data_IF_167535277800
#
_entry.id   IF_167535277800
#
_cell.length_a   1.000
_cell.length_b   1.000
_cell.length_c   1.000
_cell.angle_alpha   90.00
_cell.angle_beta   90.00
_cell.angle_gamma   90.00
#
_symmetry.space_group_name_H-M   'P 1'
#
loop_
_entity.id
_entity.type
_entity.pdbx_description
1 polymer ?
#
# COMPACT_ATOMS: atom_id res chain seq x y z
N UNK A 1 49.25 -0.59 0.11
CA UNK A 1 48.94 0.47 0.78
C UNK A 1 48.57 1.86 -0.13
N UNK A 2 47.87 1.78 -1.19
CA UNK A 2 47.40 2.97 -1.57
C UNK A 2 45.98 3.10 -1.91
N UNK A 3 44.64 1.53 -1.48
CA UNK A 3 43.61 1.48 -1.45
C UNK A 3 42.58 1.62 -0.64
N UNK A 4 43.47 2.19 0.51
CA UNK A 4 43.10 2.02 2.07
C UNK A 4 43.00 3.78 1.89
N UNK A 5 43.69 4.80 1.55
CA UNK A 5 43.51 6.26 1.24
C UNK A 5 42.37 6.81 0.46
N UNK A 6 41.91 5.76 -0.78
CA UNK A 6 40.93 6.10 -1.25
C UNK A 6 39.24 6.08 -0.81
N UNK A 7 39.45 4.81 0.09
CA UNK A 7 38.22 4.16 0.45
C UNK A 7 37.91 5.10 1.54
N UNK A 8 38.96 5.39 2.21
CA UNK A 8 38.84 6.53 3.53
C UNK A 8 38.51 7.93 2.98
N UNK A 9 38.65 8.40 1.99
CA UNK A 9 37.94 9.71 1.58
C UNK A 9 36.86 9.79 0.93
N UNK A 10 36.69 8.60 0.30
CA UNK A 10 34.92 8.11 -0.24
C UNK A 10 34.53 8.50 1.17
N UNK A 11 34.60 7.54 2.15
CA UNK A 11 33.48 7.32 3.37
C UNK A 11 33.73 9.28 3.78
N UNK A 12 34.60 9.49 3.82
CA UNK A 12 34.61 11.17 4.59
C UNK A 12 33.25 12.05 3.56
N UNK A 13 33.91 11.80 2.23
CA UNK A 13 32.96 12.86 1.34
C UNK A 13 31.45 12.13 1.20
N UNK A 14 31.03 11.35 1.67
CA UNK A 14 29.86 10.90 1.87
C UNK A 14 29.32 11.21 3.14
N UNK A 15 29.86 11.25 4.28
CA UNK A 15 29.82 12.20 5.64
C UNK A 15 29.70 13.30 5.56
N UNK A 16 30.53 14.36 4.73
CA UNK A 16 30.30 15.78 4.58
C UNK A 16 28.94 15.95 3.70
N UNK A 17 28.72 14.90 2.42
CA UNK A 17 27.44 15.19 1.87
C UNK A 17 26.11 15.21 3.11
N UNK A 18 25.86 14.20 3.44
CA UNK A 18 24.86 13.99 4.45
C UNK A 18 24.64 14.79 5.51
N UNK A 19 26.10 16.24 5.30
CA UNK A 19 25.70 17.22 6.28
C UNK A 19 24.99 18.71 5.77
N UNK A 20 24.67 18.72 4.25
CA UNK A 20 23.99 19.92 3.77
C UNK A 20 22.41 19.83 4.19
N UNK A 21 22.24 20.75 4.59
CA UNK A 21 21.27 21.72 4.93
C UNK A 21 20.09 21.06 3.60
N UNK A 22 18.37 20.26 4.37
CA UNK A 22 17.18 20.50 3.30
C UNK A 22 17.33 21.02 2.51
N UNK A 23 16.69 20.68 1.20
CA UNK A 23 16.21 21.56 0.20
C UNK A 23 14.49 21.42 0.89
N UNK A 24 14.45 22.88 0.86
CA UNK A 24 12.77 22.83 1.79
C UNK A 24 11.50 22.20 0.73
N UNK A 25 11.92 22.68 0.14
CA UNK A 25 10.94 22.05 -0.80
C UNK A 25 10.25 20.48 -1.16
N UNK A 26 11.76 19.84 -1.59
CA UNK A 26 11.50 18.19 -1.11
C UNK A 26 11.64 18.01 -0.47
N UNK A 27 11.16 18.55 0.92
CA UNK A 27 10.82 18.07 2.19
C UNK A 27 9.53 18.35 2.71
N UNK A 28 8.77 19.48 1.65
CA UNK A 28 7.72 19.91 1.77
C UNK A 28 6.73 18.86 0.92
N UNK A 29 7.33 18.12 -0.06
CA UNK A 29 6.47 17.32 -0.55
C UNK A 29 6.45 15.77 0.07
N UNK A 30 7.52 15.93 0.45
CA UNK A 30 8.27 14.13 0.91
C UNK A 30 7.06 13.91 2.34
N UNK A 31 6.51 15.54 3.03
CA UNK A 31 6.02 15.47 4.21
C UNK A 31 4.26 15.44 4.03
N UNK A 32 4.22 16.01 2.99
CA UNK A 32 2.68 16.45 2.04
C UNK A 32 2.37 14.40 1.60
N UNK A 33 3.70 13.58 0.84
CA UNK A 33 3.45 12.66 0.44
C UNK A 33 2.81 11.38 2.06
N UNK A 34 3.89 11.66 2.94
CA UNK A 34 3.32 11.14 4.36
C UNK A 34 2.33 11.06 4.60
N UNK A 35 1.99 12.90 5.14
CA UNK A 35 0.07 12.43 5.22
C UNK A 35 -0.66 11.88 4.73
N UNK A 36 -0.80 11.71 2.75
CA UNK A 36 -1.44 10.82 2.22
C UNK A 36 -1.22 9.53 2.84
N UNK A 37 -0.49 9.34 2.54
CA UNK A 37 0.21 7.68 2.82
C UNK A 37 -0.22 7.19 4.23
N UNK A 38 -0.40 8.06 5.31
CA UNK A 38 -0.62 7.49 6.95
C UNK A 38 -2.30 7.52 6.19
N UNK A 39 -3.17 8.40 5.59
CA UNK A 39 -4.77 8.48 5.27
C UNK A 39 -4.47 6.92 4.72
N UNK A 40 -3.83 6.72 3.14
CA UNK A 40 -4.03 5.59 2.75
C UNK A 40 -4.08 4.47 3.65
N UNK A 41 -3.03 4.35 4.55
CA UNK A 41 -3.06 3.10 5.63
C UNK A 41 -4.56 3.03 6.26
N UNK A 42 -4.75 4.00 6.90
CA UNK A 42 -5.86 3.72 7.88
C UNK A 42 -7.01 3.44 7.11
N UNK A 43 -7.27 3.84 5.39
CA UNK A 43 -8.33 3.70 5.01
C UNK A 43 -7.92 1.83 4.66
N UNK A 44 -6.74 1.70 4.25
CA UNK A 44 -6.20 0.14 3.72
C UNK A 44 -7.21 -1.00 5.02
N UNK A 45 -6.46 -0.24 5.97
CA UNK A 45 -6.76 -1.40 7.29
C UNK A 45 -8.63 -1.70 7.37
N UNK A 46 -8.46 -0.07 7.90
CA UNK A 46 -10.26 -0.28 7.96
C UNK A 46 -10.87 -0.73 6.95
N UNK A 47 -10.67 -1.03 5.70
CA UNK A 47 -11.24 -1.59 4.45
C UNK A 47 -10.89 -2.87 4.31
N UNK A 48 -9.76 -3.09 4.66
CA UNK A 48 -9.67 -4.65 4.75
C UNK A 48 -10.39 -5.29 5.74
N UNK A 49 -10.01 -4.95 7.30
CA UNK A 49 -10.33 -5.28 8.64
C UNK A 49 -11.87 -5.38 8.52
N UNK A 50 -12.81 -4.47 7.72
CA UNK A 50 -14.24 -4.76 8.07
C UNK A 50 -14.60 -5.57 7.19
N UNK A 51 -16.23 -6.40 6.99
CA UNK A 51 -16.43 -7.67 6.60
C UNK A 51 -17.53 -7.23 5.37
N UNK A 52 -16.77 -5.61 5.01
CA UNK A 52 -18.28 -4.96 4.13
C UNK A 52 -17.38 -4.96 2.67
N UNK A 53 -17.10 -5.97 2.21
CA UNK A 53 -16.26 -5.69 0.96
C UNK A 53 -17.20 -6.75 -0.36
N UNK A 54 -18.51 -7.52 0.45
CA UNK A 54 -19.46 -8.01 -0.46
C UNK A 54 -20.85 -7.55 0.42
N UNK A 55 -21.95 -7.54 -0.12
CA UNK A 55 -23.55 -7.16 0.22
C UNK A 55 -24.19 -8.27 -0.69
N UNK A 56 -24.82 -9.10 0.08
CA UNK A 56 -26.07 -9.60 -0.82
C UNK A 56 -27.14 -9.41 0.06
N UNK A 57 -27.78 -9.07 -0.88
CA UNK A 57 -29.83 -8.71 -0.88
C UNK A 57 -30.21 -9.80 -1.28
N UNK A 58 -31.57 -9.88 -1.08
CA UNK A 58 -32.64 -10.60 -1.16
C UNK A 58 -34.11 -9.73 -0.77
N UNK A 59 -34.98 -10.09 -1.75
CA UNK A 59 -35.98 -9.16 -1.91
C UNK A 59 -36.87 -9.94 -1.30
N UNK A 60 -37.93 -8.84 -0.33
CA UNK A 60 -38.54 -8.76 0.77
C UNK A 60 -40.16 -9.21 0.52
N UNK A 61 -40.33 -9.39 -1.18
CA UNK A 61 -41.83 -9.46 -1.86
C UNK A 61 -42.53 -7.90 -1.74
N UNK A 62 -41.92 -7.10 -0.99
CA UNK A 62 -42.59 -6.00 -0.76
C UNK A 62 -42.17 -4.89 -2.24
N UNK A 63 -40.67 -5.60 -2.77
CA UNK A 63 -40.67 -4.26 -3.84
C UNK A 63 -39.24 -3.82 -3.38
N UNK A 64 -39.09 -3.97 -1.95
CA UNK A 64 -37.83 -3.31 -1.13
C UNK A 64 -36.90 -4.85 -1.42
N UNK A 65 -35.45 -4.57 -0.70
CA UNK A 65 -34.32 -5.28 -0.71
C UNK A 65 -33.97 -5.71 0.76
N UNK A 66 -33.79 -6.36 1.20
CA UNK A 66 -32.98 -6.41 2.47
C UNK A 66 -31.89 -6.82 2.50
N UNK A 67 -30.46 -6.30 2.96
CA UNK A 67 -29.25 -6.90 3.22
C UNK A 67 -29.32 -8.51 4.37
N UNK A 68 -28.74 -9.31 3.51
CA UNK A 68 -28.52 -10.48 4.24
C UNK A 68 -27.42 -11.16 5.08
N UNK A 69 -26.47 -10.39 4.18
CA UNK A 69 -25.54 -11.31 4.49
C UNK A 69 -24.32 -9.86 3.99
N UNK A 70 -23.04 -10.29 4.67
CA UNK A 70 -22.02 -9.70 4.14
C UNK A 70 -20.65 -10.45 4.41
N UNK A 71 -19.48 -10.05 3.68
CA UNK A 71 -18.49 -11.05 3.66
C UNK A 71 -16.73 -10.46 3.04
N UNK A 72 -15.91 -10.76 3.53
CA UNK A 72 -14.43 -10.09 3.09
C UNK A 72 -13.41 -11.51 3.29
N UNK A 73 -12.10 -11.28 3.26
CA UNK A 73 -11.67 -12.20 2.81
C UNK A 73 -10.90 -13.07 4.33
N UNK A 74 -11.90 -12.75 5.26
CA UNK A 74 -11.59 -13.30 6.65
C UNK A 74 -12.50 -14.24 7.20
N UNK A 75 -13.48 -12.91 6.80
CA UNK A 75 -15.05 -13.42 7.99
C UNK A 75 -15.76 -13.17 6.81
N UNK A 76 -16.89 -14.10 7.47
CA UNK A 76 -18.95 -13.48 7.32
C UNK A 76 -19.47 -12.84 7.92
N UNK A 77 -20.31 -12.29 7.83
CA UNK A 77 -21.56 -12.27 8.70
C UNK A 77 -22.97 -12.13 8.06
N UNK A 78 -23.41 -12.58 9.01
CA UNK A 78 -25.05 -12.81 8.89
C UNK A 78 -25.50 -11.11 9.25
N UNK A 79 -26.59 -10.76 8.47
CA UNK A 79 -27.28 -8.88 8.16
C UNK A 79 -28.40 -9.13 8.70
N UNK A 80 -29.22 -8.36 9.48
CA UNK A 80 -30.77 -8.74 10.02
C UNK A 80 -31.41 -7.43 9.11
N UNK A 81 -32.18 -7.76 9.06
CA UNK A 81 -33.18 -6.72 7.86
C UNK A 81 -33.64 -5.17 8.72
N UNK A 82 -32.71 -4.92 9.50
CA UNK A 82 -32.44 -3.37 10.14
C UNK A 82 -30.79 -3.08 9.79
N UNK A 83 -30.15 -3.85 9.10
CA UNK A 83 -28.93 -3.63 9.07
C UNK A 83 -28.08 -4.37 9.96
N UNK A 84 -28.03 -4.69 11.39
CA UNK A 84 -27.74 -4.70 12.13
C UNK A 84 -26.62 -5.92 11.75
N UNK A 85 -25.37 -6.12 11.87
CA UNK A 85 -24.30 -7.54 11.85
C UNK A 85 -24.43 -8.46 13.03
N UNK A 86 -24.98 -9.66 12.94
CA UNK A 86 -24.65 -10.69 13.75
C UNK A 86 -24.31 -11.97 13.32
N UNK A 87 -23.88 -13.02 14.34
CA UNK A 87 -23.11 -14.21 13.87
C UNK A 87 -22.03 -14.05 12.86
N UNK A 88 -20.67 -13.05 13.08
CA UNK A 88 -19.69 -13.48 12.47
C UNK A 88 -18.80 -14.60 12.87
N UNK A 89 -18.22 -15.34 11.63
CA UNK A 89 -17.97 -16.67 11.48
C UNK A 89 -16.82 -16.25 10.45
N UNK A 90 -15.60 -17.17 11.24
CA UNK A 90 -14.12 -16.80 10.32
C UNK A 90 -14.05 -17.76 9.48
N UNK A 91 -13.84 -17.38 8.26
CA UNK A 91 -13.67 -18.33 6.84
C UNK A 91 -12.55 -19.72 7.58
N UNK A 92 -13.53 -20.91 6.95
CA UNK A 92 -13.15 -21.81 7.30
C UNK A 92 -12.74 -22.98 5.74
N UNK A 93 -12.82 -24.35 6.03
CA UNK A 93 -12.87 -24.70 5.04
C UNK A 93 -14.19 -25.25 4.25
N UNK A 94 -14.99 -25.00 4.80
CA UNK A 94 -16.71 -25.60 4.87
C UNK A 94 -17.18 -24.05 3.56
N UNK A 95 -16.44 -23.42 4.04
CA UNK A 95 -16.96 -21.86 3.47
C UNK A 95 -18.42 -21.49 3.62
N UNK A 96 -18.88 -21.93 5.26
CA UNK A 96 -20.69 -21.60 4.96
C UNK A 96 -20.84 -20.08 5.03
N UNK A 97 -21.66 -19.83 4.11
CA UNK A 97 -21.98 -18.47 4.53
C UNK A 97 -21.06 -17.42 3.32
N UNK A 98 -20.46 -18.28 2.78
CA UNK A 98 -19.43 -17.12 1.84
C UNK A 98 -20.68 -17.01 0.01
N UNK A 99 -20.38 -15.76 -0.25
CA UNK A 99 -21.65 -15.71 -1.40
C UNK A 99 -20.71 -16.25 -2.51
N UNK A 100 -21.68 -16.51 -3.14
CA UNK A 100 -21.30 -17.49 -4.85
C UNK A 100 -20.73 -18.92 -4.48
N UNK A 101 -20.38 -19.55 -3.30
CA UNK A 101 -19.71 -20.62 -3.37
C UNK A 101 -20.56 -21.65 -3.22
N UNK A 102 -20.39 -22.80 -4.11
CA UNK A 102 -21.33 -24.01 -4.04
C UNK A 102 -20.16 -24.94 -3.97
N UNK A 103 -20.63 -25.87 -3.63
CA UNK A 103 -20.01 -27.13 -3.44
C UNK A 103 -20.43 -27.90 -5.05
N UNK A 104 -20.98 -27.77 -5.77
CA UNK A 104 -21.57 -28.63 -7.07
C UNK A 104 -20.96 -27.73 -8.17
N UNK A 105 -20.09 -26.98 -7.84
CA UNK A 105 -19.16 -26.04 -9.07
C UNK A 105 -17.42 -26.70 -8.96
N UNK A 106 -17.12 -27.63 -9.80
CA UNK A 106 -15.86 -27.55 -9.81
C UNK A 106 -15.12 -26.62 -10.02
N UNK A 107 -15.32 -25.83 -10.49
CA UNK A 107 -14.14 -24.40 -10.67
C UNK A 107 -13.99 -23.34 -9.13
N UNK A 108 -14.89 -24.10 -8.34
CA UNK A 108 -15.33 -23.33 -7.39
C UNK A 108 -14.10 -24.41 -5.88
N UNK A 109 -13.46 -25.11 -6.60
CA UNK A 109 -12.39 -26.09 -5.32
C UNK A 109 -11.96 -25.32 -5.34
N UNK A 110 -10.78 -24.33 -5.85
CA UNK A 110 -9.64 -23.25 -5.32
C UNK A 110 -10.26 -21.87 -4.44
N UNK A 111 -11.16 -21.89 -4.68
CA UNK A 111 -12.37 -20.69 -3.93
C UNK A 111 -11.71 -20.23 -2.24
N UNK A 112 -11.29 -21.18 -1.64
CA UNK A 112 -10.39 -21.18 -0.16
C UNK A 112 -9.55 -20.44 -0.36
N UNK A 113 -9.03 -21.43 -0.84
CA UNK A 113 -7.12 -20.76 -1.42
C UNK A 113 -6.76 -19.82 -2.15
N UNK A 114 -7.71 -19.12 -2.82
CA UNK A 114 -7.80 -18.04 -3.56
C UNK A 114 -8.12 -16.62 -2.64
N UNK A 115 -9.34 -16.62 -2.03
CA UNK A 115 -9.48 -15.94 -0.71
C UNK A 115 -8.63 -15.98 0.18
N UNK A 116 -7.81 -16.55 0.54
CA UNK A 116 -6.33 -16.48 1.15
C UNK A 116 -5.17 -15.67 0.65
N UNK A 117 -5.21 -15.91 -0.58
CA UNK A 117 -3.98 -15.43 -1.48
C UNK A 117 -4.64 -13.97 -1.55
N UNK A 118 -5.69 -13.70 -1.90
CA UNK A 118 -6.10 -12.21 -2.10
C UNK A 118 -6.16 -11.48 -0.94
N UNK A 119 -6.42 -11.78 0.25
CA UNK A 119 -6.18 -11.73 1.94
C UNK A 119 -4.51 -10.88 1.67
N UNK A 120 -3.64 -12.17 1.71
CA UNK A 120 -2.30 -12.00 1.98
C UNK A 120 -1.67 -11.25 1.04
N UNK A 121 -2.23 -10.72 0.12
CA UNK A 121 -1.58 -9.88 -1.10
C UNK A 121 -2.01 -8.55 -0.95
N UNK A 122 -2.96 -8.41 0.00
CA UNK A 122 -3.74 -7.45 0.80
C UNK A 122 -2.57 -6.68 1.99
N UNK A 123 -2.65 -7.61 2.70
CA UNK A 123 -1.96 -7.58 4.11
C UNK A 123 -0.50 -7.24 3.60
N UNK A 124 0.07 -7.93 2.49
CA UNK A 124 1.67 -7.63 2.04
C UNK A 124 1.56 -5.96 1.63
N UNK A 125 0.41 -5.96 0.59
CA UNK A 125 0.61 -4.34 0.30
C UNK A 125 0.63 -3.35 1.49
N UNK A 126 -0.32 -3.90 2.80
CA UNK A 126 -0.11 -2.77 3.73
C UNK A 126 1.13 -3.02 4.28
N UNK A 127 1.98 -3.85 4.15
CA UNK A 127 2.70 -3.52 5.04
C UNK A 127 4.33 -2.57 4.19
N UNK A 128 4.10 -2.84 3.04
CA UNK A 128 4.91 -2.02 1.96
C UNK A 128 4.28 -0.55 2.41
N UNK A 129 3.06 -0.67 2.25
CA UNK A 129 3.07 1.50 2.35
C UNK A 129 3.79 1.69 3.83
N UNK A 130 3.24 0.84 4.63
CA UNK A 130 3.70 1.32 5.99
C UNK A 130 5.45 1.53 5.74
N UNK A 131 6.04 0.89 5.80
CA UNK A 131 7.49 1.15 5.24
C UNK A 131 7.64 2.13 4.57
N UNK A 132 6.95 2.25 3.36
CA UNK A 132 7.28 3.46 2.50
C UNK A 132 7.21 4.79 3.33
N UNK A 133 5.71 4.55 3.77
CA UNK A 133 5.68 6.03 5.14
C UNK A 133 7.05 6.06 5.63
N UNK A 134 7.02 5.34 6.51
CA UNK A 134 8.14 5.41 7.60
C UNK A 134 9.45 5.85 6.65
N UNK A 135 10.08 5.15 5.47
CA UNK A 135 11.14 5.89 5.07
C UNK A 135 11.11 6.92 4.14
N UNK A 136 9.98 7.21 3.66
CA UNK A 136 9.67 8.62 3.22
C UNK A 136 9.40 9.72 4.59
N UNK A 137 9.23 9.28 5.57
CA UNK A 137 9.11 9.82 6.88
C UNK A 137 10.73 10.50 7.70
N UNK A 138 11.51 9.18 7.05
CA UNK A 138 13.20 9.80 7.42
C UNK A 138 13.69 10.97 6.62
N UNK A 139 13.00 10.21 5.21
CA UNK A 139 13.37 11.39 3.86
C UNK A 139 13.19 12.42 4.38
N UNK A 140 12.06 13.02 5.03
CA UNK A 140 11.48 13.95 5.12
C UNK A 140 12.64 14.76 6.12
N UNK A 141 12.71 14.40 7.00
CA UNK A 141 13.32 14.44 8.60
C UNK A 141 15.09 14.27 8.19
N UNK A 142 15.74 13.78 7.51
CA UNK A 142 16.75 13.45 7.09
C UNK A 142 17.24 13.28 5.61
N UNK A 143 18.31 13.32 5.37
CA UNK A 143 19.15 13.10 3.88
C UNK A 143 19.49 11.85 3.82
N UNK A 144 19.22 11.04 3.13
CA UNK A 144 19.44 9.29 2.80
C UNK A 144 20.57 9.93 1.66
N UNK A 145 21.30 8.57 1.59
CA UNK A 145 22.27 8.90 0.32
C UNK A 145 21.62 8.78 -0.96
N UNK A 146 22.19 9.04 -2.12
CA UNK A 146 21.81 9.08 -3.46
C UNK A 146 20.79 8.29 -3.82
N UNK A 147 21.54 7.13 -3.36
CA UNK A 147 20.80 5.49 -3.39
C UNK A 147 19.76 5.18 -2.71
N UNK A 148 19.55 5.55 -1.40
CA UNK A 148 19.04 5.00 -0.35
C UNK A 148 17.39 5.81 -0.39
N UNK A 149 17.90 6.90 -1.81
CA UNK A 149 16.50 8.02 -1.84
C UNK A 149 15.47 7.49 -2.49
N UNK A 150 15.86 6.34 -3.18
CA UNK A 150 14.79 5.50 -4.33
C UNK A 150 13.97 4.59 -3.58
N UNK A 151 14.61 4.03 -2.35
CA UNK A 151 13.73 2.82 -1.48
C UNK A 151 12.45 3.53 -1.23
N UNK A 152 12.21 4.67 -0.99
CA UNK A 152 10.73 4.87 -0.54
C UNK A 152 10.25 5.09 -1.56
N UNK A 153 9.97 5.11 -2.70
CA UNK A 153 9.41 5.44 -4.01
C UNK A 153 9.03 3.78 -4.43
N UNK A 154 10.46 3.03 -4.37
CA UNK A 154 9.82 1.68 -4.50
C UNK A 154 9.12 0.98 -3.79
N UNK A 155 9.22 0.79 -2.29
CA UNK A 155 8.36 0.75 -1.38
C UNK A 155 6.97 1.27 -1.33
N UNK A 156 6.46 2.03 -2.01
CA UNK A 156 5.37 2.73 -2.51
C UNK A 156 4.85 2.25 -4.06
N UNK A 157 5.58 1.69 -4.73
CA UNK A 157 5.47 0.99 -6.32
C UNK A 157 5.02 -0.42 -5.44
N UNK A 158 5.95 -1.13 -4.87
CA UNK A 158 5.39 -2.95 -4.25
C UNK A 158 3.63 -2.61 -3.51
N UNK A 159 3.85 -1.66 -3.31
CA UNK A 159 2.54 -1.31 -2.40
C UNK A 159 1.29 -1.11 -2.94
N UNK A 160 1.40 -0.84 -4.18
CA UNK A 160 0.89 -0.52 -5.45
C UNK A 160 0.43 -1.76 -6.17
N UNK A 161 1.47 -2.40 -6.16
CA UNK A 161 1.34 -4.28 -6.81
C UNK A 161 0.50 -4.64 -5.94
N UNK A 162 1.17 -4.76 -5.08
CA UNK A 162 0.25 -5.93 -3.85
C UNK A 162 -1.28 -5.55 -3.90
N UNK A 163 -1.24 -4.68 -3.47
CA UNK A 163 -2.73 -3.86 -3.46
C UNK A 163 -3.24 -4.35 -4.53
N UNK A 164 -3.09 -4.07 -5.62
CA UNK A 164 -3.94 -4.11 -7.01
C UNK A 164 -4.50 -5.69 -7.45
N UNK A 165 -2.89 -6.72 -7.23
CA UNK A 165 -3.08 -8.00 -7.04
C UNK A 165 -3.91 -8.67 -6.25
N UNK A 166 -4.44 -8.02 -4.96
CA UNK A 166 -5.31 -8.81 -3.60
C UNK A 166 -6.55 -8.02 -4.52
N UNK A 167 -6.65 -7.04 -5.02
CA UNK A 167 -7.95 -6.85 -5.51
C UNK A 167 -8.31 -6.82 -6.83
N UNK A 168 -7.43 -7.63 -7.60
CA UNK A 168 -7.68 -8.19 -8.48
C UNK A 168 -7.95 -10.03 -8.95
N UNK A 169 -7.08 -10.56 -7.67
CA UNK A 169 -7.47 -11.62 -7.23
C UNK A 169 -8.77 -11.87 -6.42
N UNK A 170 -9.05 -11.01 -5.25
CA UNK A 170 -10.58 -10.97 -4.36
C UNK A 170 -11.66 -10.25 -5.79
N UNK A 171 -11.68 -9.63 -6.72
CA UNK A 171 -12.72 -9.32 -7.86
C UNK A 171 -13.41 -10.53 -8.18
N UNK A 172 -12.74 -11.41 -8.38
CA UNK A 172 -13.11 -13.19 -9.47
C UNK A 172 -14.15 -13.67 -8.20
N UNK A 173 -14.54 -13.28 -6.76
CA UNK A 173 -15.03 -14.08 -5.87
C UNK A 173 -16.42 -12.87 -4.87
N UNK A 174 -16.01 -11.67 -4.97
CA UNK A 174 -16.33 -10.78 -4.26
C UNK A 174 -16.32 -9.60 -5.35
N UNK A 175 -17.84 -9.31 -5.59
CA UNK A 175 -18.30 -8.18 -6.49
C UNK A 175 -18.17 -6.88 -5.89
N UNK A 176 -17.34 -6.53 -4.74
CA UNK A 176 -16.77 -5.29 -4.56
C UNK A 176 -18.16 -4.57 -4.70
N UNK A 177 -18.98 -4.81 -3.67
CA UNK A 177 -20.18 -3.79 -4.27
C UNK A 177 -20.92 -3.12 -2.80
N UNK A 178 -19.47 -3.20 -1.25
CA UNK A 178 -19.74 -2.51 -0.45
C UNK A 178 -18.54 -1.70 -0.10
N UNK A 179 -19.38 -0.90 1.19
CA UNK A 179 -18.23 0.43 1.26
C UNK A 179 -16.49 -0.31 2.01
N UNK A 180 -16.55 -1.20 2.32
CA UNK A 180 -15.31 -1.78 2.31
C UNK A 180 -14.17 -1.75 1.35
N UNK A 181 -14.84 -2.49 0.29
CA UNK A 181 -14.01 -2.40 -0.56
C UNK A 181 -13.66 -1.05 -1.67
N UNK A 182 -14.68 0.43 -1.31
CA UNK A 182 -14.52 1.62 -1.52
C UNK A 182 -13.53 1.71 -0.71
N UNK A 183 -13.08 1.71 0.78
CA UNK A 183 -11.73 2.70 1.43
C UNK A 183 -10.92 1.58 1.05
N UNK A 184 -11.18 0.70 0.20
CA UNK A 184 -9.54 -0.25 0.05
C UNK A 184 -9.32 0.28 -1.07
N UNK A 185 -10.16 0.35 -2.45
CA UNK A 185 -9.94 1.34 -3.27
C UNK A 185 -9.12 2.61 -3.53
N UNK A 186 -9.85 3.48 -2.52
CA UNK A 186 -9.34 4.98 -1.92
C UNK A 186 -7.68 4.90 -1.34
N UNK A 187 -7.60 4.29 -0.67
CA UNK A 187 -6.51 3.80 -0.31
C UNK A 187 -5.51 3.48 -1.25
N UNK A 188 -5.73 2.68 -2.25
CA UNK A 188 -4.99 2.44 -3.04
C UNK A 188 -4.56 3.32 -4.38
N UNK A 189 -5.68 4.71 -4.50
CA UNK A 189 -5.36 5.68 -4.78
C UNK A 189 -4.21 7.11 -4.44
N UNK A 190 -4.92 6.78 -3.07
CA UNK A 190 -3.98 7.69 -2.21
C UNK A 190 -2.87 7.31 -2.34
N UNK A 191 -2.08 6.05 -2.29
CA UNK A 191 -0.69 5.23 -2.40
C UNK A 191 -0.45 5.37 -3.57
N UNK A 192 -1.04 5.25 -5.06
CA UNK A 192 -0.18 5.94 -6.00
C UNK A 192 -0.30 7.03 -6.01
N UNK A 193 -0.71 8.71 -5.12
CA UNK A 193 -0.82 9.58 -5.31
C UNK A 193 0.86 9.73 -4.37
N UNK A 194 1.09 9.17 -3.09
CA UNK A 194 2.32 9.16 -2.15
C UNK A 194 3.27 8.78 -2.92
N UNK A 195 3.26 7.75 -3.39
CA UNK A 195 4.18 7.40 -4.73
C UNK A 195 4.45 8.17 -5.60
N UNK A 196 3.91 8.80 -6.47
CA UNK A 196 4.43 10.40 -7.15
C UNK A 196 4.76 11.43 -6.93
N UNK A 197 4.30 11.98 -5.49
CA UNK A 197 4.92 12.37 -4.52
C UNK A 197 6.13 12.00 -4.10
N UNK A 198 6.52 11.03 -3.64
CA UNK A 198 7.63 10.36 -2.81
C UNK A 198 8.79 10.20 -3.97
N UNK A 199 8.61 10.15 -5.72
CA UNK A 199 9.28 9.58 -6.44
C UNK A 199 9.92 11.06 -7.05
N UNK A 200 8.86 12.13 -6.83
CA UNK A 200 9.44 13.59 -7.20
C UNK A 200 9.89 14.17 -6.58
N UNK A 201 9.97 14.28 -5.25
CA UNK A 201 11.12 14.26 -4.48
C UNK A 201 12.32 13.64 -4.49
N UNK A 202 12.24 12.30 -4.19
CA UNK A 202 13.43 11.69 -4.80
C UNK A 202 14.11 11.85 -5.79
N UNK A 203 13.67 12.32 -6.66
CA UNK A 203 14.30 12.54 -7.89
C UNK A 203 15.00 13.77 -8.00
N UNK A 204 14.53 15.24 -7.47
CA UNK A 204 14.58 16.00 -7.17
C UNK A 204 15.90 16.13 -6.18
N UNK A 205 16.26 15.59 -5.40
CA UNK A 205 17.48 15.53 -4.26
C UNK A 205 18.40 14.49 -5.37
N UNK A 206 18.29 13.65 -5.93
CA UNK A 206 19.19 12.91 -6.34
C UNK A 206 19.82 13.73 -7.84
N UNK A 207 18.98 14.36 -7.94
CA UNK A 207 19.32 15.96 -8.99
C UNK A 207 20.29 16.72 -8.39
N UNK A 208 19.68 17.28 -7.66
CA UNK A 208 20.46 18.33 -6.73
C UNK A 208 21.94 17.69 -6.11
N UNK A 209 22.31 16.80 -5.78
CA UNK A 209 23.29 16.01 -5.95
C UNK A 209 24.68 15.72 -6.62
N UNK A 210 23.91 15.21 -7.84
CA UNK A 210 24.75 15.37 -9.07
C UNK A 210 25.10 16.30 -9.52
N UNK A 211 24.36 17.38 -9.23
CA UNK A 211 25.14 19.06 -9.51
C UNK A 211 26.49 19.25 -8.63
N UNK A 212 25.62 18.83 -7.22
CA UNK A 212 26.91 19.39 -6.42
C UNK A 212 28.43 18.38 -6.25
N UNK A 213 28.04 17.38 -6.84
CA UNK A 213 28.90 16.02 -7.46
C UNK A 213 30.27 16.81 -8.43
N UNK A 214 29.26 17.47 -9.42
CA UNK A 214 30.02 18.00 -10.40
C UNK A 214 30.62 19.50 -10.58
N UNK A 215 30.06 20.16 -9.51
CA UNK A 215 31.27 21.08 -9.18
C UNK A 215 32.33 20.80 -8.51
N UNK A 216 32.56 20.20 -7.93
CA UNK A 216 33.54 19.73 -7.05
C UNK A 216 34.44 18.87 -7.83
N UNK A 217 34.39 18.98 -9.09
CA UNK A 217 36.01 18.33 -10.26
C UNK A 217 36.66 19.06 -10.41
N UNK A 218 37.86 19.42 -9.68
CA UNK A 218 38.87 20.21 -10.18
C UNK A 218 39.27 20.18 -11.63
N UNK A 219 39.15 21.16 -12.22
CA UNK A 219 39.62 21.53 -13.32
C UNK A 219 41.01 21.65 -13.84
N UNK A 220 41.54 20.39 -13.42
CA UNK A 220 43.42 20.41 -13.55
C UNK A 220 43.09 20.66 -15.42
N UNK A 221 43.16 22.52 -15.29
CA UNK A 221 43.49 22.73 -16.70
C UNK A 221 45.06 22.46 -16.75
N UNK A 222 45.34 21.74 -17.40
CA UNK A 222 46.87 21.55 -17.83
C UNK A 222 47.26 22.73 -18.67
#
# INVERSE_FOLDING_TARGET
NSTNNTTEKLNNKERKMARLPPDSFSQMIASIAVVFGVIALILACVGIGTPRWYSAFVSTGTGTYAKTNSANFFYTCDVSTSGVTNNCTNRDSSLYGYPGYSSSNAWMTDYNQRMQNAGSLCIVGILFLTFGIVATSIMALRYFSAWATSIPPALFFLACLFMLAGMAEGARYLLYNDYSANLYQTAHLLTMFALALTAFAAGRVHFSRRTEAGHNTPHNVA
#
